data_IF_972277635596
#
_entry.id   IF_972277635596
#
_cell.length_a   1.000
_cell.length_b   1.000
_cell.length_c   1.000
_cell.angle_alpha   90.00
_cell.angle_beta   90.00
_cell.angle_gamma   90.00
#
_symmetry.space_group_name_H-M   'P 1'
#
loop_
_entity.id
_entity.type
_entity.pdbx_description
1 polymer ?
#
# COMPACT_ATOMS: atom_id res chain seq x y z
N UNK A 1 0.89 3.15 -22.68
CA UNK A 1 -0.45 3.50 -21.86
C UNK A 1 -0.06 3.14 -20.48
N UNK A 2 -0.18 3.87 -19.08
CA UNK A 2 -0.19 3.18 -17.84
C UNK A 2 -1.41 2.31 -17.79
N UNK A 3 -1.43 1.22 -17.18
CA UNK A 3 -2.57 0.82 -16.42
C UNK A 3 -2.04 0.75 -14.94
N UNK A 4 -3.63 1.24 -14.51
CA UNK A 4 -3.36 1.47 -12.72
C UNK A 4 -3.86 0.55 -12.27
N UNK A 5 -2.94 0.09 -10.95
CA UNK A 5 -3.38 -0.95 -10.41
C UNK A 5 -3.56 -0.77 -8.65
N UNK A 6 -4.73 -0.85 -8.60
CA UNK A 6 -5.62 -0.45 -7.07
C UNK A 6 -5.07 -1.54 -6.43
N UNK A 7 -5.39 -1.38 -4.99
CA UNK A 7 -5.05 -2.19 -4.36
C UNK A 7 -6.12 -1.44 -2.81
N UNK A 8 -6.90 -2.84 -2.26
CA UNK A 8 -7.48 -2.58 -0.99
C UNK A 8 -6.36 -2.88 -0.05
N UNK A 9 -6.69 -2.19 1.43
CA UNK A 9 -6.10 -2.09 2.23
C UNK A 9 -6.70 -2.13 3.55
N UNK A 10 -6.41 -3.38 4.60
CA UNK A 10 -7.22 -3.50 5.76
C UNK A 10 -6.29 -3.79 6.69
N UNK A 11 -7.03 -3.99 8.17
CA UNK A 11 -6.35 -4.36 9.34
C UNK A 11 -5.98 -2.64 9.95
N UNK A 12 -6.61 -1.99 9.54
CA UNK A 12 -5.56 -0.79 10.30
C UNK A 12 -6.15 -0.38 11.45
N UNK A 13 -7.43 -1.12 12.08
CA UNK A 13 -7.45 -1.15 13.65
C UNK A 13 -6.69 -1.02 14.12
N UNK A 14 -5.48 -2.63 13.57
CA UNK A 14 -4.57 -3.54 14.59
C UNK A 14 -3.51 -2.22 14.77
N UNK A 15 -3.89 -1.44 14.01
CA UNK A 15 -2.45 -0.34 13.99
C UNK A 15 -2.74 0.88 14.97
N UNK A 16 -2.89 1.98 13.87
CA UNK A 16 -3.27 3.28 14.14
C UNK A 16 -4.38 4.11 13.66
N UNK A 17 -5.90 2.75 13.10
CA UNK A 17 -6.64 3.26 12.08
C UNK A 17 -6.24 4.25 11.07
N UNK A 18 -7.32 5.49 11.40
CA UNK A 18 -6.92 5.99 9.97
C UNK A 18 -6.06 7.94 10.24
N UNK A 19 -5.59 7.56 11.56
CA UNK A 19 -4.84 9.11 12.25
C UNK A 19 -3.65 8.83 11.42
N UNK A 20 -2.44 8.11 10.55
CA UNK A 20 -1.39 8.69 9.69
C UNK A 20 -2.19 8.73 8.50
N UNK A 21 -3.11 8.44 7.76
CA UNK A 21 -4.03 8.81 6.31
C UNK A 21 -4.08 10.12 6.26
N UNK A 22 -3.36 10.28 4.93
CA UNK A 22 -4.32 11.38 4.67
C UNK A 22 -4.47 11.64 2.72
N UNK A 23 -5.08 11.95 2.03
CA UNK A 23 -5.42 11.96 0.25
C UNK A 23 -3.73 12.26 0.21
N UNK A 24 -3.80 11.24 -1.34
CA UNK A 24 -2.29 11.18 -1.66
C UNK A 24 -1.24 10.72 -1.21
N UNK A 25 -1.33 10.53 0.41
CA UNK A 25 0.01 9.65 1.86
C UNK A 25 0.31 8.55 0.25
N UNK A 26 1.65 8.75 1.27
CA UNK A 26 2.65 7.78 0.37
C UNK A 26 2.58 6.49 1.13
N UNK A 27 2.86 5.46 0.51
CA UNK A 27 3.19 4.21 1.44
C UNK A 27 3.80 2.90 0.70
N UNK A 28 4.58 2.71 1.98
CA UNK A 28 5.48 1.55 1.21
C UNK A 28 5.33 0.41 1.51
N UNK A 29 5.13 -0.58 0.66
CA UNK A 29 4.76 -2.06 0.44
C UNK A 29 5.87 -2.92 0.75
N UNK A 30 5.92 -3.15 1.31
CA UNK A 30 6.94 -4.95 1.90
C UNK A 30 6.15 -5.99 1.71
N UNK A 31 6.83 -6.55 0.87
CA UNK A 31 6.61 -8.25 0.80
C UNK A 31 7.02 -9.41 2.48
N UNK A 32 6.07 -9.52 2.94
CA UNK A 32 6.50 -10.09 4.24
C UNK A 32 6.62 -11.44 4.37
N UNK A 33 8.09 -12.29 3.85
CA UNK A 33 8.27 -13.15 3.15
C UNK A 33 8.39 -14.43 4.51
N UNK A 34 8.73 -13.94 6.21
CA UNK A 34 8.28 -14.66 6.94
C UNK A 34 7.20 -15.02 7.55
N UNK A 35 5.97 -14.66 7.45
CA UNK A 35 4.58 -14.88 7.39
C UNK A 35 4.57 -16.12 7.49
N UNK A 36 4.01 -16.75 8.75
CA UNK A 36 2.96 -18.03 8.89
C UNK A 36 2.28 -18.06 8.40
N UNK A 37 1.29 -17.20 8.60
CA UNK A 37 -0.05 -17.50 8.22
C UNK A 37 -0.56 -17.12 6.56
N UNK A 38 0.06 -16.50 5.92
CA UNK A 38 0.36 -15.50 4.74
C UNK A 38 1.38 -15.35 3.81
N UNK A 39 2.01 -16.68 2.71
CA UNK A 39 2.97 -16.30 2.13
C UNK A 39 2.64 -15.80 0.86
N UNK A 40 1.48 -14.75 0.90
CA UNK A 40 1.26 -13.69 -0.09
C UNK A 40 1.06 -12.33 0.59
N UNK A 41 1.71 -12.38 2.16
CA UNK A 41 1.20 -10.75 2.79
C UNK A 41 2.13 -10.01 2.45
N UNK A 42 1.89 -8.24 2.05
CA UNK A 42 2.21 -7.53 1.86
C UNK A 42 1.63 -6.27 3.18
N UNK A 43 2.78 -5.87 4.06
CA UNK A 43 2.29 -5.15 4.87
C UNK A 43 2.24 -3.65 4.32
N UNK A 44 2.14 -3.04 4.93
CA UNK A 44 2.28 -0.95 4.48
C UNK A 44 2.55 0.07 5.48
N UNK A 45 3.72 0.12 5.30
CA UNK A 45 4.39 1.45 5.89
C UNK A 45 3.98 2.50 5.75
N UNK A 46 4.04 3.69 6.51
CA UNK A 46 3.88 5.13 6.40
C UNK A 46 5.15 5.70 7.27
N UNK A 47 5.48 6.89 6.85
CA UNK A 47 6.49 7.98 7.34
C UNK A 47 6.26 8.23 8.42
N UNK A 48 6.97 8.25 9.99
CA UNK A 48 6.59 8.59 11.08
C UNK A 48 5.65 7.90 12.07
N UNK A 49 4.69 7.08 11.30
CA UNK A 49 3.85 5.99 11.78
C UNK A 49 5.02 3.86 11.39
N UNK A 50 5.54 4.03 11.02
CA UNK A 50 5.45 2.52 10.68
C UNK A 50 4.26 1.23 9.59
N UNK A 51 4.04 0.58 10.71
CA UNK A 51 3.38 -0.27 9.85
C UNK A 51 1.55 0.49 10.13
N UNK A 52 1.19 0.48 9.12
CA UNK A 52 -0.54 1.00 8.62
C UNK A 52 -1.26 0.25 8.61
N UNK A 53 -1.21 -1.17 7.53
CA UNK A 53 -1.70 -1.69 6.92
C UNK A 53 -1.64 -2.96 6.56
N UNK A 54 -2.45 -3.84 5.98
CA UNK A 54 -1.94 -4.99 5.21
C UNK A 54 -3.13 -4.70 4.13
N UNK A 55 -2.44 -4.74 2.84
CA UNK A 55 -3.00 -5.42 1.32
C UNK A 55 -3.67 -6.47 1.69
N UNK A 56 -5.19 -6.21 1.61
CA UNK A 56 -6.11 -7.32 1.62
C UNK A 56 -5.63 -8.79 0.37
N UNK A 57 -5.95 -9.67 1.23
CA UNK A 57 -5.76 -11.16 0.00
C UNK A 57 -6.97 -11.60 0.66
N UNK A 58 -8.44 -11.43 0.83
CA UNK A 58 -9.14 -12.46 1.26
C UNK A 58 -10.44 -11.57 0.28
N UNK A 59 -11.03 -12.94 -0.27
CA UNK A 59 -11.95 -12.37 -1.41
C UNK A 59 -13.13 -11.63 -0.34
N UNK A 60 -13.23 -12.17 0.68
CA UNK A 60 -14.68 -11.60 1.59
C UNK A 60 -14.07 -9.34 2.07
N UNK A 61 -12.77 -8.99 1.16
CA UNK A 61 -12.25 -7.62 1.82
C UNK A 61 -11.88 -6.94 0.66
N UNK A 62 -11.55 -7.60 -0.43
CA UNK A 62 -10.91 -6.96 -1.59
C UNK A 62 -12.39 -6.67 -2.12
N UNK A 63 -12.00 -5.21 -2.00
CA UNK A 63 -13.06 -4.75 -3.20
C UNK A 63 -13.07 -4.12 -4.51
N UNK A 64 -14.14 -4.78 -5.13
CA UNK A 64 -14.42 -4.70 -6.38
C UNK A 64 -13.43 -3.19 -7.50
N UNK A 65 -12.85 -4.04 -8.34
CA UNK A 65 -12.03 -3.32 -9.03
C UNK A 65 -10.74 -3.39 -8.50
N UNK A 66 -10.32 -3.55 -7.38
CA UNK A 66 -9.02 -3.69 -6.63
C UNK A 66 -8.23 -5.05 -6.88
N UNK A 67 -6.97 -5.24 -6.50
CA UNK A 67 -6.19 -6.41 -6.85
C UNK A 67 -6.05 -7.26 -5.35
N UNK A 68 -6.05 -8.03 -5.16
CA UNK A 68 -5.65 -9.08 -3.78
C UNK A 68 -3.97 -8.58 -3.79
N UNK A 69 -2.99 -9.07 -2.65
CA UNK A 69 -1.96 -9.19 -2.16
C UNK A 69 -1.10 -10.27 -3.42
N UNK A 70 -2.42 -11.51 -3.28
CA UNK A 70 -1.71 -12.59 -4.25
C UNK A 70 -1.35 -11.93 -5.99
N UNK A 71 -2.52 -11.46 -6.06
CA UNK A 71 -2.62 -10.98 -7.48
C UNK A 71 -1.36 -10.43 -7.73
N UNK A 72 -1.12 -9.26 -7.22
CA UNK A 72 0.41 -8.46 -7.05
C UNK A 72 1.32 -8.92 -6.57
N UNK A 73 1.00 -9.91 -6.14
CA UNK A 73 2.37 -9.83 -5.29
C UNK A 73 4.37 -10.26 -6.49
N UNK A 74 3.36 -10.92 -7.59
CA UNK A 74 4.70 -11.40 -8.43
C UNK A 74 4.94 -9.62 -9.58
N UNK A 75 4.13 -9.00 -8.92
CA UNK A 75 3.64 -7.66 -10.15
C UNK A 75 4.76 -6.13 -9.70
N UNK A 76 5.05 -6.38 -8.54
CA UNK A 76 5.69 -5.44 -7.78
C UNK A 76 7.38 -5.94 -7.04
N UNK A 77 8.04 -5.04 -6.85
CA UNK A 77 9.06 -5.62 -6.39
C UNK A 77 8.91 -5.86 -4.50
N UNK A 78 10.28 -6.51 -4.08
CA UNK A 78 10.07 -7.03 -2.72
C UNK A 78 9.58 -5.80 -1.85
N UNK A 79 10.05 -4.65 -2.11
CA UNK A 79 9.85 -3.21 -1.41
C UNK A 79 9.30 -2.20 -2.54
N UNK A 80 7.99 -1.73 -2.53
CA UNK A 80 7.59 -0.61 -3.34
C UNK A 80 6.69 0.19 -3.23
N UNK A 81 6.07 0.72 -4.38
CA UNK A 81 5.56 1.91 -3.29
C UNK A 81 4.10 2.44 -3.86
N UNK A 82 2.81 2.66 -3.15
CA UNK A 82 1.69 3.46 -3.56
C UNK A 82 1.43 4.78 -2.86
N UNK A 83 0.30 5.18 -3.84
CA UNK A 83 -0.42 6.10 -3.05
C UNK A 83 -1.80 5.92 -2.81
N UNK A 84 -2.23 6.60 -1.45
CA UNK A 84 -3.50 6.48 -1.05
C UNK A 84 -4.36 7.20 -1.70
N UNK A 85 -5.47 7.18 -2.18
CA UNK A 85 -6.70 7.60 -3.51
C UNK A 85 -7.88 7.79 -2.44
N UNK A 86 -8.53 6.44 -1.69
CA UNK A 86 -9.86 6.69 -0.51
C UNK A 86 -9.33 6.25 0.88
N UNK A 87 -10.14 7.04 1.65
CA UNK A 87 -9.74 5.78 3.02
C UNK A 87 -10.94 6.27 3.71
N UNK A 88 -11.47 5.25 4.91
CA UNK A 88 -12.59 5.68 6.16
C UNK A 88 -12.01 4.74 6.85
N UNK A 89 -12.52 4.40 8.04
CA UNK A 89 -12.49 3.64 9.04
C UNK A 89 -11.79 2.37 8.59
N UNK A 90 -12.53 1.86 8.11
CA UNK A 90 -12.75 0.26 7.94
C UNK A 90 -11.92 -0.37 6.70
N UNK A 91 -11.55 0.48 5.51
CA UNK A 91 -10.76 -0.04 4.31
C UNK A 91 -9.99 1.36 3.96
N UNK A 92 -8.75 1.13 3.47
CA UNK A 92 -8.64 2.75 1.66
C UNK A 92 -8.16 1.77 0.73
N UNK A 93 -8.06 2.57 -0.28
CA UNK A 93 -7.69 2.33 -1.65
C UNK A 93 -6.26 2.81 -1.78
N UNK A 94 -5.16 2.34 -2.93
CA UNK A 94 -4.54 3.06 -2.77
C UNK A 94 -4.04 2.47 -4.50
N UNK A 95 -3.19 3.11 -4.80
CA UNK A 95 -2.68 2.99 -6.08
C UNK A 95 -1.26 2.89 -6.71
N UNK A 96 -0.89 1.69 -7.08
CA UNK A 96 0.78 1.44 -7.66
C UNK A 96 1.19 2.44 -7.64
N UNK A 97 2.22 2.79 -7.51
CA UNK A 97 2.98 3.55 -8.21
C UNK A 97 4.29 3.14 -9.44
N UNK A 98 4.20 3.64 -10.66
CA UNK A 98 4.98 3.42 -11.48
C UNK A 98 6.27 3.67 -11.28
N UNK A 99 7.15 2.77 -11.94
CA UNK A 99 8.47 3.38 -11.85
C UNK A 99 9.21 5.26 -11.94
N UNK A 100 8.40 5.88 -13.30
CA UNK A 100 8.47 6.86 -13.41
C UNK A 100 7.51 7.89 -12.65
N UNK A 101 6.46 7.76 -11.97
CA UNK A 101 5.92 8.39 -10.82
C UNK A 101 6.61 8.37 -9.94
N UNK A 102 7.42 6.84 -9.46
CA UNK A 102 8.44 7.06 -8.73
C UNK A 102 9.66 8.61 -8.70
N UNK A 103 10.25 8.15 -9.71
CA UNK A 103 10.88 8.83 -10.00
C UNK A 103 10.84 10.80 -9.87
N UNK A 104 9.53 10.70 -10.11
CA UNK A 104 8.94 12.37 -10.08
C UNK A 104 8.69 12.93 -8.71
N UNK A 105 8.62 11.59 -8.19
CA UNK A 105 8.07 12.19 -6.88
C UNK A 105 9.54 11.91 -6.14
N UNK A 106 10.91 11.46 -5.93
CA UNK A 106 11.56 12.09 -6.00
C UNK A 106 12.66 13.17 -6.07
N UNK A 107 11.84 13.85 -6.59
CA UNK A 107 12.58 15.18 -7.60
C UNK A 107 12.36 15.84 -6.58
N UNK A 108 11.31 15.72 -5.08
CA UNK A 108 10.95 17.04 -4.48
C UNK A 108 11.40 16.26 -3.45
N UNK A 109 12.31 16.90 -2.45
CA UNK A 109 13.59 16.12 -1.26
C UNK A 109 12.56 16.33 0.23
N UNK A 110 11.25 16.64 0.04
CA UNK A 110 10.55 16.51 1.49
C UNK A 110 9.19 15.97 1.02
N UNK A 111 9.34 15.29 -0.35
CA UNK A 111 8.50 13.93 -0.48
C UNK A 111 8.48 12.62 0.70
N UNK A 112 7.64 12.60 1.18
CA UNK A 112 7.14 11.16 1.98
C UNK A 112 8.11 10.16 1.84
N UNK A 113 8.22 9.96 -0.03
CA UNK A 113 8.67 8.63 -0.49
C UNK A 113 10.24 8.33 -0.53
N UNK A 114 10.81 9.38 0.04
CA UNK A 114 12.67 9.74 0.40
C UNK A 114 12.75 9.47 1.48
N UNK A 115 11.83 8.82 2.17
CA UNK A 115 11.61 8.74 3.67
C UNK A 115 11.15 7.49 4.15
N UNK A 116 10.86 6.61 3.20
CA UNK A 116 10.61 5.32 3.67
C UNK A 116 11.01 4.31 2.87
#
# INVERSE_FOLDING_TARGET
MKEDMYITLVSMRHFFGVKPFKKDGILKLIKEKDNNYDDEAIKVEMRHAGQVAYVSNSTNTVIRGTMSAGRIYDKILDEDYAQIKFYNRNIGIANILTPDEIDELKKDPENDLNFI
#
